data_IF_345507681140
#
_entry.id   IF_345507681140
#
_cell.length_a   1.000
_cell.length_b   1.000
_cell.length_c   1.000
_cell.angle_alpha   90.00
_cell.angle_beta   90.00
_cell.angle_gamma   90.00
#
_symmetry.space_group_name_H-M   'P 1'
#
loop_
_entity.id
_entity.type
_entity.pdbx_description
1 polymer ?
#
# COMPACT_ATOMS: atom_id res chain seq x y z
N UNK A 1 10.07 -4.63 14.51
CA UNK A 1 10.11 -4.80 13.17
C UNK A 1 9.30 -5.89 11.83
N UNK A 2 9.83 -7.39 12.80
CA UNK A 2 9.07 -8.45 12.10
C UNK A 2 7.46 -8.35 12.29
N UNK A 3 6.85 -7.98 12.64
CA UNK A 3 5.04 -7.82 13.04
C UNK A 3 4.58 -6.83 12.23
N UNK A 4 5.08 -5.58 11.67
CA UNK A 4 4.54 -4.60 11.09
C UNK A 4 4.65 -5.10 9.51
N UNK A 5 6.06 -5.75 8.83
CA UNK A 5 5.99 -6.76 7.98
C UNK A 5 5.55 -7.85 7.84
N UNK A 6 5.50 -8.83 8.51
CA UNK A 6 4.68 -9.64 8.16
C UNK A 6 3.03 -9.49 8.08
N UNK A 7 2.79 -8.13 9.01
CA UNK A 7 1.34 -7.76 9.07
C UNK A 7 1.11 -7.46 7.17
N UNK A 8 2.09 -6.73 6.52
CA UNK A 8 1.80 -5.75 5.08
C UNK A 8 1.93 -7.58 3.91
N UNK A 9 2.97 -7.94 4.56
CA UNK A 9 3.61 -9.45 3.66
C UNK A 9 2.13 -10.00 3.58
N UNK A 10 1.45 -10.30 4.61
CA UNK A 10 0.35 -11.11 5.21
C UNK A 10 -0.87 -10.67 4.00
N UNK A 11 -1.30 -9.30 4.04
CA UNK A 11 -2.35 -8.65 3.39
C UNK A 11 -1.76 -8.80 1.66
N UNK A 12 -0.61 -8.79 1.43
CA UNK A 12 0.11 -8.34 0.32
C UNK A 12 -0.25 -9.69 -0.41
N UNK A 13 0.10 -11.26 0.44
CA UNK A 13 0.13 -12.43 -0.10
C UNK A 13 -1.66 -12.71 -0.73
N UNK A 14 -2.15 -12.50 0.45
CA UNK A 14 -3.45 -12.91 0.53
C UNK A 14 -4.07 -12.28 -1.42
N UNK A 15 -3.81 -10.54 -1.71
CA UNK A 15 -4.31 -9.88 -2.65
C UNK A 15 -3.69 -11.24 -4.06
N UNK A 16 -2.44 -11.43 -4.04
CA UNK A 16 -1.55 -12.10 -5.45
C UNK A 16 -2.57 -13.38 -5.39
N UNK A 17 -2.93 -14.21 -3.92
CA UNK A 17 -3.82 -15.39 -4.45
C UNK A 17 -4.84 -15.15 -4.87
N UNK A 18 -5.43 -14.14 -5.01
CA UNK A 18 -6.76 -14.08 -5.60
C UNK A 18 -6.98 -13.13 -6.66
N UNK A 19 -5.80 -13.12 -7.20
CA UNK A 19 -5.87 -12.16 -8.23
C UNK A 19 -6.97 -11.82 -9.13
N UNK A 20 -7.65 -12.69 -9.45
CA UNK A 20 -8.31 -12.41 -11.04
C UNK A 20 -9.89 -11.79 -9.84
N UNK A 21 -10.04 -12.49 -9.20
CA UNK A 21 -11.17 -11.93 -7.95
C UNK A 21 -10.79 -10.46 -7.81
N UNK A 22 -9.80 -10.31 -7.80
CA UNK A 22 -9.04 -8.62 -6.41
C UNK A 22 -9.18 -7.48 -8.38
N UNK A 23 -8.74 -7.99 -8.96
CA UNK A 23 -9.03 -7.00 -10.39
C UNK A 23 -10.61 -7.10 -10.89
N UNK A 24 -11.56 -8.21 -10.83
CA UNK A 24 -13.20 -7.91 -10.94
C UNK A 24 -13.53 -7.11 -10.56
N UNK A 25 -13.77 -7.14 -8.82
CA UNK A 25 -13.51 -6.09 -8.16
C UNK A 25 -13.07 -4.85 -7.90
N UNK A 26 -12.05 -4.61 -8.09
CA UNK A 26 -11.52 -3.34 -8.95
C UNK A 26 -12.11 -2.50 -9.46
N UNK A 27 -12.74 -3.43 -10.72
CA UNK A 27 -13.34 -2.50 -11.89
C UNK A 27 -14.23 -1.90 -11.15
N UNK A 28 -15.22 -2.53 -10.65
CA UNK A 28 -16.34 -2.29 -9.80
C UNK A 28 -16.37 -1.44 -8.64
N UNK A 29 -14.97 -1.37 -8.32
CA UNK A 29 -14.56 -0.22 -6.60
C UNK A 29 -14.17 0.91 -7.32
N UNK A 30 -13.69 0.78 -8.69
CA UNK A 30 -13.11 1.98 -9.00
C UNK A 30 -14.24 2.99 -10.03
N UNK A 31 -15.51 1.98 -10.48
CA UNK A 31 -16.60 2.67 -11.07
C UNK A 31 -17.18 4.26 -9.90
N UNK A 32 -17.76 5.28 -11.16
CA UNK A 32 -17.92 6.59 -10.83
C UNK A 32 -19.12 6.43 -9.47
N UNK A 33 -20.08 5.49 -9.53
CA UNK A 33 -21.08 5.03 -8.70
C UNK A 33 -20.35 5.01 -7.50
N UNK A 34 -19.45 4.45 -7.53
CA UNK A 34 -18.98 3.77 -5.63
C UNK A 34 -18.39 4.88 -5.15
N UNK A 35 -17.98 6.11 -5.60
CA UNK A 35 -16.88 7.33 -5.16
C UNK A 35 -17.38 7.34 -3.60
N UNK A 36 -18.58 7.10 -3.12
CA UNK A 36 -19.17 7.42 -1.87
C UNK A 36 -19.01 6.59 -0.93
N UNK A 37 -18.73 5.07 -1.45
CA UNK A 37 -18.40 3.80 -0.92
C UNK A 37 -17.12 3.51 -0.26
N UNK A 38 -16.43 3.84 -1.30
CA UNK A 38 -15.05 4.42 -1.64
C UNK A 38 -14.22 5.10 0.03
N UNK A 39 -15.28 6.43 -0.68
CA UNK A 39 -14.76 7.00 0.95
C UNK A 39 -15.36 6.54 2.19
N UNK A 40 -16.48 6.07 2.18
CA UNK A 40 -17.05 5.49 3.94
C UNK A 40 -15.81 4.56 3.93
N UNK A 41 -15.34 3.77 3.27
CA UNK A 41 -14.37 2.67 3.44
C UNK A 41 -12.67 3.09 4.00
N UNK A 42 -12.17 4.32 2.97
CA UNK A 42 -11.34 4.83 3.66
C UNK A 42 -11.64 5.36 4.80
N UNK A 43 -12.77 6.12 5.20
CA UNK A 43 -13.21 6.48 6.72
C UNK A 43 -13.47 5.75 7.73
N UNK A 44 -13.51 4.65 7.36
CA UNK A 44 -13.48 3.34 8.07
C UNK A 44 -12.31 2.27 8.36
N UNK A 45 -11.35 2.58 7.34
CA UNK A 45 -10.20 2.06 7.64
C UNK A 45 -9.58 2.67 8.52
N UNK A 46 -9.68 4.30 8.59
CA UNK A 46 -8.57 5.29 9.63
C UNK A 46 -9.13 4.93 10.87
N UNK A 47 -10.28 5.00 11.26
CA UNK A 47 -10.80 4.26 12.51
C UNK A 47 -10.45 3.01 13.16
N UNK A 48 -10.75 2.14 12.15
CA UNK A 48 -10.44 0.60 12.76
C UNK A 48 -9.08 -0.36 12.29
N UNK A 49 -7.90 0.37 11.60
CA UNK A 49 -6.96 -0.07 11.06
C UNK A 49 -5.75 0.90 11.37
N UNK A 50 -6.05 2.44 11.13
CA UNK A 50 -4.73 2.87 11.73
C UNK A 50 -4.26 3.16 13.40
N UNK A 51 -5.85 2.73 14.40
CA UNK A 51 -5.09 1.99 15.59
C UNK A 51 -4.06 1.33 16.61
N UNK A 52 -4.34 -0.11 15.03
CA UNK A 52 -3.63 -1.18 15.33
C UNK A 52 -2.28 -1.19 14.74
N UNK A 53 -1.68 -0.01 13.95
CA UNK A 53 -0.75 0.14 13.10
C UNK A 53 0.04 1.06 14.21
N UNK A 54 -0.36 2.44 14.38
CA UNK A 54 -0.15 3.07 15.79
C UNK A 54 0.29 2.07 16.98
N UNK A 55 -0.08 1.34 17.28
CA UNK A 55 0.28 0.18 18.57
C UNK A 55 1.34 -0.60 17.93
N UNK A 56 1.32 -0.83 16.72
CA UNK A 56 2.81 -1.94 16.03
C UNK A 56 3.74 -1.24 15.82
N UNK A 57 3.63 0.29 15.92
CA UNK A 57 5.13 1.31 15.34
C UNK A 57 5.36 1.78 16.74
N UNK A 58 4.50 2.20 17.63
CA UNK A 58 5.05 2.36 19.13
C UNK A 58 5.87 1.34 20.16
N UNK A 59 5.05 0.09 19.22
CA UNK A 59 6.50 -1.25 19.88
C UNK A 59 7.48 -1.12 19.18
N UNK A 60 7.35 -0.65 18.33
CA UNK A 60 8.96 -0.27 17.41
C UNK A 60 10.01 0.63 17.42
N UNK A 61 8.83 1.36 18.31
CA UNK A 61 10.02 2.52 19.11
C UNK A 61 10.69 1.86 20.35
N UNK A 62 9.66 1.55 20.78
CA UNK A 62 10.49 1.21 22.48
C UNK A 62 11.23 -0.06 21.97
N UNK A 63 10.82 -1.00 21.20
CA UNK A 63 12.40 -2.04 20.71
C UNK A 63 13.56 -1.01 20.16
N UNK A 64 13.14 -0.18 19.76
CA UNK A 64 14.58 0.95 18.94
C UNK A 64 14.29 0.55 17.53
N UNK A 65 13.57 -0.10 17.21
CA UNK A 65 13.51 -0.18 15.87
C UNK A 65 13.15 0.91 14.59
N UNK A 66 12.28 2.08 15.03
CA UNK A 66 11.61 3.01 14.76
C UNK A 66 11.76 3.89 15.37
N UNK A 67 12.38 5.69 14.91
CA UNK A 67 12.54 6.48 15.42
C UNK A 67 11.87 7.56 14.90
N UNK A 68 10.25 7.45 15.05
CA UNK A 68 9.82 8.27 14.66
C UNK A 68 9.01 9.27 16.16
N UNK A 69 9.00 10.40 15.66
CA UNK A 69 8.27 11.16 17.21
C UNK A 69 7.02 11.25 17.10
N UNK A 70 6.13 10.78 16.45
CA UNK A 70 4.91 10.97 16.28
C UNK A 70 4.47 9.04 16.16
N UNK A 71 4.78 8.08 17.20
CA UNK A 71 4.10 6.53 17.26
C UNK A 71 3.16 6.59 16.94
N UNK A 72 2.08 7.90 17.68
CA UNK A 72 0.49 7.49 18.30
C UNK A 72 -0.28 7.96 16.91
N UNK A 73 0.20 8.59 15.52
CA UNK A 73 0.09 9.17 14.33
C UNK A 73 0.64 8.61 13.14
N UNK A 74 1.81 7.85 13.09
CA UNK A 74 2.71 7.49 12.07
C UNK A 74 1.59 6.27 11.56
N UNK A 75 0.82 5.39 12.18
CA UNK A 75 -0.13 4.56 11.98
C UNK A 75 -1.38 5.03 10.36
N UNK A 76 -1.56 5.82 10.86
CA UNK A 76 -2.48 6.81 10.19
C UNK A 76 -1.79 7.31 8.80
N UNK A 77 -1.00 7.88 9.15
CA UNK A 77 0.31 8.83 8.06
C UNK A 77 0.40 7.68 6.98
N UNK A 78 0.91 6.58 7.20
CA UNK A 78 1.45 5.30 6.79
C UNK A 78 0.37 4.87 5.49
N UNK A 79 -1.28 4.76 6.77
CA UNK A 79 -2.28 3.93 5.98
C UNK A 79 -2.79 5.17 4.73
N UNK A 80 -2.68 6.12 4.97
CA UNK A 80 -3.36 7.18 4.07
C UNK A 80 -2.22 7.32 2.64
N UNK A 81 -0.92 6.97 3.07
CA UNK A 81 0.08 6.88 2.03
C UNK A 81 -0.19 5.64 0.98
N UNK A 82 -1.05 4.63 1.44
CA UNK A 82 -0.72 2.94 0.84
C UNK A 82 -2.04 2.84 0.41
N UNK A 83 -3.53 4.03 0.62
CA UNK A 83 -4.28 3.96 0.53
C UNK A 83 -4.70 4.83 -1.00
N UNK A 84 -3.39 5.93 -1.27
CA UNK A 84 -3.47 6.60 -1.87
C UNK A 84 -2.40 6.58 -3.24
N UNK A 85 -1.29 5.30 -2.67
CA UNK A 85 -0.57 4.74 -3.61
C UNK A 85 -1.42 3.61 -4.67
N UNK A 86 -2.28 2.67 -3.69
CA UNK A 86 -3.29 1.62 -4.00
C UNK A 86 -4.48 2.38 -5.32
N UNK A 87 -4.94 3.70 -5.19
CA UNK A 87 -5.67 4.24 -6.01
C UNK A 87 -4.90 5.03 -7.15
N UNK A 88 -3.81 5.18 -7.04
CA UNK A 88 -2.81 5.60 -8.21
C UNK A 88 -2.33 3.95 -8.98
N UNK A 89 -2.25 3.10 -8.34
CA UNK A 89 -1.70 2.09 -8.76
C UNK A 89 -2.98 1.14 -9.53
N UNK A 90 -4.16 1.50 -9.24
CA UNK A 90 -5.71 0.84 -9.61
C UNK A 90 -5.70 1.55 -10.77
N UNK A 91 -5.88 2.50 -10.99
CA UNK A 91 -6.17 3.54 -11.76
C UNK A 91 -5.09 3.06 -12.96
N UNK A 92 -3.74 2.80 -12.77
CA UNK A 92 -2.77 2.71 -13.94
C UNK A 92 -2.95 1.29 -14.52
N UNK A 93 -3.67 0.39 -13.75
CA UNK A 93 -3.91 -0.94 -14.16
C UNK A 93 -5.09 -1.10 -15.31
N UNK A 94 -6.06 0.06 -15.41
CA UNK A 94 -6.95 0.40 -16.52
C UNK A 94 -6.59 0.92 -17.67
N UNK A 95 -5.48 1.59 -17.38
CA UNK A 95 -4.90 2.37 -18.43
C UNK A 95 -4.05 1.50 -19.45
N UNK A 96 -4.15 0.89 -20.69
CA UNK A 96 -3.81 -0.35 -21.61
C UNK A 96 -2.51 -0.18 -21.96
N UNK A 97 -1.67 1.24 -21.86
CA UNK A 97 -0.55 1.41 -22.13
C UNK A 97 0.56 0.66 -20.77
N UNK A 98 1.43 -0.57 -21.78
CA UNK A 98 2.67 -1.77 -21.25
C UNK A 98 3.93 -1.24 -21.57
N UNK A 99 4.32 -0.39 -22.11
CA UNK A 99 5.59 0.09 -22.38
C UNK A 99 6.70 -0.18 -21.06
N UNK A 100 7.60 -0.30 -21.56
CA UNK A 100 9.13 -0.37 -20.27
C UNK A 100 9.05 0.83 -19.75
N UNK A 101 8.30 2.42 -20.54
CA UNK A 101 8.10 3.94 -19.39
C UNK A 101 7.58 3.44 -18.37
N UNK A 102 6.05 2.74 -18.56
CA UNK A 102 4.90 2.67 -17.97
C UNK A 102 5.07 2.13 -16.73
N UNK A 103 5.55 0.86 -17.23
CA UNK A 103 5.95 -0.17 -15.97
C UNK A 103 7.31 0.62 -14.70
N UNK A 104 8.51 1.53 -15.57
CA UNK A 104 9.56 2.33 -15.15
C UNK A 104 8.79 3.51 -14.08
N UNK A 105 7.51 4.09 -14.29
CA UNK A 105 6.71 4.80 -13.88
C UNK A 105 6.05 4.28 -12.61
N UNK A 106 5.99 3.41 -12.67
CA UNK A 106 4.89 2.80 -11.25
C UNK A 106 6.40 2.00 -10.73
N UNK A 107 7.29 0.88 -10.92
CA UNK A 107 8.07 0.97 -9.68
C UNK A 107 8.70 2.77 -8.86
N UNK A 108 9.19 3.31 -10.08
CA UNK A 108 9.49 4.72 -9.31
C UNK A 108 8.38 5.20 -8.52
N UNK A 109 7.22 5.26 -8.79
CA UNK A 109 6.22 5.60 -8.03
C UNK A 109 5.94 4.40 -6.63
N UNK A 110 6.05 2.88 -6.91
CA UNK A 110 6.02 2.29 -5.76
C UNK A 110 7.33 3.04 -4.81
N UNK A 111 8.57 2.78 -5.48
CA UNK A 111 10.02 3.38 -4.54
C UNK A 111 9.51 4.52 -3.51
N UNK A 112 8.99 5.57 -4.47
CA UNK A 112 8.69 7.16 -3.69
C UNK A 112 8.07 6.75 -2.56
N UNK A 113 6.64 5.65 -2.39
CA UNK A 113 5.95 5.54 -1.56
C UNK A 113 6.80 4.84 -0.10
N UNK A 114 7.35 3.45 -0.65
CA UNK A 114 8.49 2.70 0.43
C UNK A 114 9.53 4.16 1.08
N UNK A 115 9.62 5.01 0.24
CA UNK A 115 10.97 6.02 0.64
C UNK A 115 9.91 7.29 1.72
N UNK A 116 9.18 7.53 1.33
CA UNK A 116 8.12 7.99 2.02
C UNK A 116 8.24 7.42 3.55
N UNK A 117 7.41 6.17 3.17
CA UNK A 117 7.14 5.37 4.57
C UNK A 117 8.27 5.74 5.31
N UNK A 118 9.48 5.06 5.19
CA UNK A 118 10.87 4.95 5.81
C UNK A 118 10.59 6.04 6.46
N UNK A 119 11.05 7.14 5.83
CA UNK A 119 11.20 8.58 6.60
C UNK A 119 10.07 8.80 8.12
N UNK A 120 8.62 8.32 7.58
CA UNK A 120 7.82 8.22 8.34
C UNK A 120 7.82 7.35 10.10
N UNK A 121 8.66 6.43 9.84
CA UNK A 121 9.04 5.87 10.58
C UNK A 121 10.29 6.15 11.34
N UNK A 122 10.98 7.00 10.82
CA UNK A 122 12.68 7.21 11.21
C UNK A 122 13.40 6.01 10.63
N UNK A 123 13.42 5.34 10.11
CA UNK A 123 14.69 4.39 9.35
C UNK A 123 15.11 4.87 8.08
N UNK A 124 16.38 4.56 7.67
CA UNK A 124 17.23 4.52 6.62
C UNK A 124 16.41 4.13 5.46
N UNK A 125 16.76 4.66 4.63
CA UNK A 125 15.97 4.07 3.29
C UNK A 125 16.01 3.23 2.43
N UNK A 126 15.08 2.50 2.30
CA UNK A 126 14.98 1.02 2.06
C UNK A 126 14.83 -0.15 3.00
N UNK A 127 14.53 0.50 4.26
CA UNK A 127 14.48 -0.53 5.34
C UNK A 127 13.25 -1.48 5.48
N UNK A 128 12.24 -1.04 4.79
CA UNK A 128 10.87 -1.54 4.80
C UNK A 128 10.63 -1.21 3.44
N UNK A 129 10.22 -2.50 2.90
CA UNK A 129 9.45 -3.02 1.47
C UNK A 129 7.85 -3.54 1.75
N UNK A 130 7.32 -2.68 2.25
CA UNK A 130 5.71 -2.84 2.76
C UNK A 130 5.20 -3.55 1.52
N UNK A 131 5.48 -2.60 0.44
CA UNK A 131 4.96 -2.65 -1.36
C UNK A 131 5.76 -3.49 -1.97
N UNK A 132 6.03 -5.05 -2.01
CA UNK A 132 6.39 -5.97 -2.97
C UNK A 132 7.10 -5.05 -4.26
N UNK A 133 7.99 -4.85 -4.89
CA UNK A 133 8.36 -4.59 -6.48
C UNK A 133 7.94 -5.73 -6.93
N UNK A 134 8.36 -6.37 -6.40
CA UNK A 134 7.53 -7.85 -7.47
C UNK A 134 6.95 -8.15 -7.60
N UNK A 135 5.50 -8.34 -6.42
CA UNK A 135 4.41 -8.72 -6.83
C UNK A 135 3.57 -7.80 -7.19
N UNK A 136 4.12 -6.13 -7.05
CA UNK A 136 3.56 -4.89 -7.92
C UNK A 136 3.50 -5.32 -9.46
N UNK A 137 5.15 -5.84 -9.97
CA UNK A 137 5.32 -6.14 -11.40
C UNK A 137 4.11 -6.56 -11.96
N UNK A 138 4.24 -8.20 -10.89
CA UNK A 138 3.89 -9.20 -11.19
C UNK A 138 1.46 -9.05 -11.67
N UNK A 139 1.39 -7.76 -10.38
CA UNK A 139 0.53 -7.01 -10.79
C UNK A 139 0.02 -6.44 -12.56
N UNK A 140 0.98 -5.75 -12.77
CA UNK A 140 0.89 -4.98 -13.80
C UNK A 140 1.10 -5.38 -15.04
N UNK A 141 1.66 -6.79 -15.15
CA UNK A 141 2.14 -7.67 -16.51
C UNK A 141 0.88 -8.61 -16.61
N UNK A 142 0.61 -9.21 -15.76
CA UNK A 142 -0.50 -9.65 -16.02
C UNK A 142 -1.71 -9.12 -15.71
N UNK A 143 -1.94 -7.95 -15.41
CA UNK A 143 -3.57 -7.32 -15.25
C UNK A 143 -4.42 -6.43 -16.96
N UNK A 144 -2.83 -6.74 -17.72
CA UNK A 144 -3.35 -6.35 -18.89
C UNK A 144 -3.62 -7.56 -19.82
N UNK A 145 -3.31 -9.03 -19.39
CA UNK A 145 -4.11 -9.92 -20.24
C UNK A 145 -5.60 -10.31 -20.06
N UNK A 146 -6.29 -9.14 -20.42
CA UNK A 146 -7.48 -9.83 -20.44
C UNK A 146 -8.77 -9.15 -21.87
#
# INVERSE_FOLDING_TARGET
MARLQHFFDSVGRWKVAQKDYVLSLLRSWYADENVLVRLRVQEGMVLDIAPLLNQLIAEGVAEGFFHTEFPDVAGQMILTLLVGMGDTFAKALFVADRSEMAIAQIERMIAAYNDAIDRVLGVPAGTLHLIDETTAREWFVLGGAS
#
